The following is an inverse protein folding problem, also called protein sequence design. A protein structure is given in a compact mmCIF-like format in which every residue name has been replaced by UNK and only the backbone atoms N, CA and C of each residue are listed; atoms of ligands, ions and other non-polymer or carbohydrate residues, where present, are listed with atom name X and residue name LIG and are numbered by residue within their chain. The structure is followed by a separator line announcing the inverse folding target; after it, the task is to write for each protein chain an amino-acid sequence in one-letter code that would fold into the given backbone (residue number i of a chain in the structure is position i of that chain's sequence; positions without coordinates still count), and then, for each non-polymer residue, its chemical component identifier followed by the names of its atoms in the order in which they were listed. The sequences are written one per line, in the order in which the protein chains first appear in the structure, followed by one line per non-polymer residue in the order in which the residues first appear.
data_IF_206209383303
#
_entry.id   IF_206209383303
#
_cell.length_a   1.000
_cell.length_b   1.000
_cell.length_c   1.000
_cell.angle_alpha   90.00
_cell.angle_beta   90.00
_cell.angle_gamma   90.00
#
_symmetry.space_group_name_H-M   'P 1'
#
loop_
_entity.id
_entity.type
_entity.pdbx_description
1 polymer ?
#
# COMPACT_ATOMS: atom_id res chain seq x y z
N UNK A 1 -15.01 11.29 7.74
CA UNK A 1 -13.98 12.20 8.40
C UNK A 1 -12.72 11.10 8.23
N UNK A 2 -12.47 10.18 9.19
CA UNK A 2 -11.23 9.45 8.93
C UNK A 2 -10.97 8.90 7.84
N UNK A 3 -11.98 7.95 6.60
CA UNK A 3 -11.44 7.60 5.43
C UNK A 3 -10.60 8.75 4.76
N UNK A 4 -11.27 9.97 4.89
CA UNK A 4 -10.89 10.90 3.88
C UNK A 4 -9.51 11.36 4.16
N UNK A 5 -9.10 11.45 5.71
CA UNK A 5 -7.83 11.51 6.18
C UNK A 5 -6.56 10.60 6.35
N UNK A 6 -7.20 9.22 6.30
CA UNK A 6 -6.61 8.09 5.93
C UNK A 6 -5.87 8.18 4.67
N UNK A 7 -7.05 8.45 3.23
CA UNK A 7 -6.99 8.17 2.07
C UNK A 7 -5.58 9.54 1.96
N UNK A 8 -5.77 10.46 2.27
CA UNK A 8 -4.50 11.63 1.97
C UNK A 8 -3.20 11.00 2.74
N UNK A 9 -3.05 10.77 3.38
CA UNK A 9 -1.97 10.44 4.65
C UNK A 9 -1.49 9.02 4.14
N UNK A 10 -2.25 8.13 4.04
CA UNK A 10 -1.75 7.11 2.93
C UNK A 10 -1.22 6.74 1.50
N UNK A 11 -1.72 8.07 1.04
CA UNK A 11 -1.13 8.43 -0.41
C UNK A 11 0.15 8.98 -0.25
N UNK A 12 0.42 10.36 0.39
CA UNK A 12 1.50 10.74 0.32
C UNK A 12 2.71 9.80 1.48
N UNK A 13 2.25 9.28 2.15
CA UNK A 13 3.14 8.08 2.56
C UNK A 13 3.62 7.32 1.21
N UNK A 14 2.86 6.39 0.97
CA UNK A 14 2.80 5.25 -0.63
C UNK A 14 3.82 6.24 -1.28
N UNK A 15 3.82 7.59 -2.10
CA UNK A 15 4.70 8.17 -2.79
C UNK A 15 6.16 7.93 -2.31
N UNK A 16 6.24 8.33 -0.88
CA UNK A 16 8.00 8.16 0.03
C UNK A 16 8.16 6.75 -0.22
N UNK A 17 7.31 5.70 0.35
CA UNK A 17 7.56 4.36 0.17
C UNK A 17 7.91 3.58 -0.79
N UNK A 18 7.10 3.71 -1.93
CA UNK A 18 7.16 2.99 -2.95
C UNK A 18 8.28 3.73 -4.21
N UNK A 19 8.47 5.47 -3.72
CA UNK A 19 9.81 5.80 -4.20
C UNK A 19 11.15 5.26 -3.85
N UNK A 20 11.63 4.89 -2.45
CA UNK A 20 12.27 4.17 -2.08
C UNK A 20 12.28 3.28 -2.99
N UNK A 21 11.08 2.45 -2.83
CA UNK A 21 11.26 0.86 -3.64
C UNK A 21 11.95 1.12 -4.70
N UNK A 22 11.38 2.09 -6.05
CA UNK A 22 11.43 2.35 -6.94
C UNK A 22 13.17 2.82 -7.23
N UNK A 23 13.50 3.52 -6.44
CA UNK A 23 14.84 4.19 -6.66
C UNK A 23 15.72 3.22 -6.28
N UNK A 24 15.62 2.31 -5.23
CA UNK A 24 16.83 1.34 -4.76
C UNK A 24 17.02 0.22 -5.68
N UNK A 25 15.49 -0.19 -5.97
CA UNK A 25 15.57 -1.01 -7.17
C UNK A 25 16.34 -0.44 -8.76
N UNK A 26 16.21 0.50 -8.85
CA UNK A 26 17.14 1.08 -10.09
C UNK A 26 18.65 0.89 -9.97
N UNK A 27 19.53 1.09 -8.75
CA UNK A 27 20.49 0.74 -8.37
C UNK A 27 21.11 -0.78 -8.12
N UNK A 28 19.91 -1.58 -7.90
CA UNK A 28 19.80 -2.99 -7.79
C UNK A 28 19.86 -4.04 -8.94
N UNK A 29 19.28 -3.24 -10.14
CA UNK A 29 19.35 -3.85 -11.32
C UNK A 29 20.30 -3.41 -12.11
N UNK A 30 20.47 -2.06 -11.91
CA UNK A 30 21.55 -1.55 -12.93
C UNK A 30 23.35 -1.63 -12.47
N UNK A 31 23.65 -1.41 -11.71
CA UNK A 31 25.12 -1.77 -11.35
C UNK A 31 25.01 -3.71 -10.76
N UNK A 32 26.86 -3.75 -11.30
CA UNK A 32 27.06 -4.89 -11.52
C UNK A 32 27.24 -4.72 -9.56
N UNK A 33 27.95 -4.26 -9.03
CA UNK A 33 28.59 -4.24 -7.88
C UNK A 33 27.20 -3.26 -7.16
N UNK A 34 26.51 -3.44 -6.35
CA UNK A 34 25.13 -3.62 -5.72
C UNK A 34 25.14 -2.90 -4.53
N UNK A 35 25.03 -1.58 -4.18
CA UNK A 35 25.40 -0.80 -3.24
C UNK A 35 24.74 -1.53 -1.93
N UNK A 36 25.44 -0.96 -0.65
CA UNK A 36 24.59 -1.93 0.52
C UNK A 36 24.01 -1.10 1.00
N UNK A 37 23.90 0.22 0.84
CA UNK A 37 22.57 0.97 1.36
C UNK A 37 21.50 1.18 0.46
N UNK A 38 21.22 0.56 -0.77
CA UNK A 38 20.30 0.37 -1.78
C UNK A 38 19.89 -1.50 -0.95
N UNK A 39 20.45 -2.43 -0.72
CA UNK A 39 20.52 -3.44 -0.85
C UNK A 39 19.54 -3.29 0.66
N UNK A 40 20.25 -3.11 1.91
CA UNK A 40 19.83 -2.50 3.42
C UNK A 40 18.33 -2.33 3.41
N UNK A 41 18.33 -1.22 2.78
CA UNK A 41 17.43 -0.05 2.48
C UNK A 41 15.88 -1.12 2.00
N UNK A 42 16.39 -1.59 0.53
CA UNK A 42 15.23 -2.46 -0.10
C UNK A 42 14.70 -3.64 0.38
N UNK A 43 15.68 -4.01 1.37
CA UNK A 43 15.04 -5.22 1.98
C UNK A 43 14.37 -5.23 3.22
N UNK A 44 14.13 -3.93 3.84
CA UNK A 44 13.48 -3.39 5.27
C UNK A 44 12.50 -4.31 4.85
N UNK A 45 11.81 -5.52 5.97
CA UNK A 45 10.78 -5.96 6.01
C UNK A 45 9.45 -5.24 6.58
N UNK A 46 9.70 -3.94 7.35
CA UNK A 46 8.41 -3.00 7.79
C UNK A 46 8.66 -2.04 6.51
N UNK A 47 8.65 -1.91 5.31
CA UNK A 47 8.77 -1.36 4.45
C UNK A 47 8.12 -2.07 3.17
N UNK A 48 8.08 -3.22 3.18
CA UNK A 48 7.71 -4.12 2.69
C UNK A 48 5.66 -4.16 3.37
N UNK A 49 5.71 -4.34 4.54
CA UNK A 49 4.77 -4.28 5.30
C UNK A 49 3.71 -3.18 5.11
N UNK A 50 4.44 -2.41 5.78
CA UNK A 50 3.86 -1.02 5.01
C UNK A 50 3.15 -0.49 4.49
N UNK A 51 4.01 -1.15 2.80
CA UNK A 51 3.60 -0.52 1.51
C UNK A 51 2.39 -1.54 0.94
N UNK A 52 2.30 -2.90 1.86
CA UNK A 52 1.35 -3.77 1.24
C UNK A 52 0.08 -3.32 2.11
N UNK A 53 0.07 -2.95 3.08
CA UNK A 53 -0.93 -2.30 4.04
C UNK A 53 -1.60 -1.48 3.59
N UNK A 54 -1.03 0.00 3.13
CA UNK A 54 -1.39 1.20 2.94
C UNK A 54 -2.09 1.32 1.47
N UNK A 55 -0.96 0.41 0.73
CA UNK A 55 -1.41 0.68 -0.56
C UNK A 55 -3.03 -0.03 -1.05
N UNK A 56 -3.07 -1.24 -0.10
CA UNK A 56 -4.88 -1.80 0.25
C UNK A 56 -5.61 -0.92 0.19
N UNK A 57 -5.51 -0.63 1.34
CA UNK A 57 -6.54 0.28 1.84
C UNK A 57 -6.77 1.81 1.38
N UNK A 58 -5.61 2.28 0.94
CA UNK A 58 -5.95 3.77 0.13
C UNK A 58 -6.67 2.90 -1.52
N UNK A 59 -6.12 2.02 -2.19
CA UNK A 59 -6.80 1.95 -3.09
C UNK A 59 -8.10 1.18 -3.35
N UNK A 60 -8.53 0.66 -1.91
CA UNK A 60 -9.99 0.32 -1.87
C UNK A 60 -10.84 1.71 -1.37
N UNK A 61 -10.46 2.50 -0.89
CA UNK A 61 -11.18 3.79 -0.29
C UNK A 61 -10.97 4.37 -1.33
N UNK A 62 -9.90 4.93 -2.29
CA UNK A 62 -10.16 5.24 -3.47
C UNK A 62 -11.53 4.73 -4.68
N UNK A 63 -11.57 3.53 -4.28
CA UNK A 63 -12.43 2.47 -5.08
C UNK A 63 -14.20 3.11 -4.51
N UNK A 64 -13.91 3.27 -2.87
CA UNK A 64 -14.92 3.74 -2.58
C UNK A 64 -15.68 5.33 -2.88
N UNK A 65 -14.70 6.45 -3.09
CA UNK A 65 -14.79 7.13 -3.70
C UNK A 65 -15.51 7.24 -4.38
N UNK A 66 -14.69 6.50 -5.94
CA UNK A 66 -15.19 6.32 -7.35
C UNK A 66 -16.70 6.04 -6.99
N UNK A 67 -17.04 4.91 -6.63
CA UNK A 67 -18.36 4.46 -6.65
C UNK A 67 -19.28 5.64 -5.61
N UNK A 68 -19.15 6.44 -5.04
CA UNK A 68 -20.18 7.28 -4.21
C UNK A 68 -20.03 8.45 -5.42
N UNK A 69 -18.87 8.93 -5.93
CA UNK A 69 -19.20 10.04 -6.95
C UNK A 69 -19.85 9.25 -7.95
N UNK A 70 -20.04 8.15 -8.56
CA UNK A 70 -21.28 7.67 -9.37
C UNK A 70 -22.58 7.76 -9.15
N UNK A 71 -22.75 8.03 -8.21
CA UNK A 71 -23.84 7.98 -7.34
C UNK A 71 -24.86 7.43 -6.28
N UNK A 72 -23.63 6.06 -5.45
CA UNK A 72 -23.99 5.43 -4.73
C UNK A 72 -24.09 6.15 -3.13
N UNK A 73 -25.53 5.64 -2.89
CA UNK A 73 -25.85 6.59 -1.58
C UNK A 73 -25.61 6.01 -0.69
N UNK A 74 -25.57 4.62 -0.17
CA UNK A 74 -25.56 4.00 1.25
C UNK A 74 -24.20 3.99 1.60
N UNK A 75 -23.10 4.80 2.34
CA UNK A 75 -21.85 5.54 2.76
C UNK A 75 -21.91 4.75 3.80
N UNK A 76 -22.30 3.88 4.29
CA UNK A 76 -22.14 3.08 5.68
C UNK A 76 -22.34 1.47 5.46
N UNK A 77 -22.75 1.40 4.37
CA UNK A 77 -22.87 -0.12 3.35
C UNK A 77 -21.08 -0.25 3.16
N UNK A 78 -20.81 0.78 1.90
CA UNK A 78 -19.49 0.92 1.19
C UNK A 78 -18.22 0.79 1.97
N UNK A 79 -18.50 1.70 3.61
CA UNK A 79 -17.45 1.70 4.24
C UNK A 79 -17.51 0.27 4.73
N UNK A 80 -18.05 -0.57 5.52
CA UNK A 80 -18.13 -2.09 6.10
C UNK A 80 -17.41 -2.48 4.81
N UNK A 81 -17.70 -2.86 3.72
CA UNK A 81 -17.37 -3.68 2.83
C UNK A 81 -16.40 -3.44 1.99
N UNK A 82 -16.02 -2.20 1.89
CA UNK A 82 -14.66 -1.59 1.80
C UNK A 82 -12.98 -1.86 3.09
N UNK A 83 -13.63 -1.84 4.61
CA UNK A 83 -12.76 -2.54 5.24
C UNK A 83 -12.59 -3.92 5.16
N UNK A 84 -13.84 -4.53 5.02
CA UNK A 84 -13.87 -5.80 5.28
C UNK A 84 -12.78 -6.25 4.10
N UNK A 85 -12.83 -5.78 2.53
CA UNK A 85 -12.34 -6.38 1.62
C UNK A 85 -11.08 -5.93 1.75
N UNK A 86 -10.38 -4.31 2.16
CA UNK A 86 -9.36 -3.93 2.36
C UNK A 86 -8.72 -5.04 3.74
N UNK A 87 -9.28 -5.51 4.90
CA UNK A 87 -8.47 -6.34 5.26
C UNK A 87 -8.55 -7.67 5.27
N UNK A 88 -9.25 -8.09 4.53
CA UNK A 88 -9.30 -9.66 3.81
C UNK A 88 -7.68 -9.79 2.75
N UNK A 89 -7.68 -8.52 1.83
CA UNK A 89 -6.90 -8.68 0.92
C UNK A 89 -5.64 -8.17 1.84
N UNK A 90 -5.15 -7.68 2.46
CA UNK A 90 -3.92 -7.42 2.88
C UNK A 90 -3.50 -8.41 3.90
N UNK A 91 -4.26 -9.35 4.41
CA UNK A 91 -3.75 -10.19 5.21
C UNK A 91 -3.31 -11.54 4.86
N UNK A 92 -4.35 -11.62 3.37
CA UNK A 92 -3.62 -12.48 2.16
C UNK A 92 -2.17 -12.12 1.92
N UNK A 93 -2.41 -10.68 1.45
CA UNK A 93 -0.90 -10.45 1.13
C UNK A 93 0.25 -10.49 1.98
N UNK A 94 -0.22 -10.36 3.21
CA UNK A 94 0.82 -10.68 4.71
C UNK A 94 1.21 -12.11 4.19
N UNK A 95 0.04 -12.37 4.48
CA UNK A 95 0.66 -13.89 4.60
C UNK A 95 1.32 -14.76 3.47
N UNK A 96 1.15 -14.10 2.27
CA UNK A 96 2.14 -14.31 1.14
C UNK A 96 3.35 -14.29 1.66
N UNK A 97 3.56 -12.87 1.30
CA UNK A 97 4.91 -12.28 2.23
C UNK A 97 5.20 -13.25 2.81
N UNK A 98 4.61 -13.54 4.26
CA UNK A 98 5.64 -14.24 5.08
C UNK A 98 5.49 -15.79 4.77
N UNK A 99 5.40 -16.00 3.60
CA UNK A 99 5.42 -17.45 3.37
C UNK A 99 6.52 -17.42 2.47
N UNK A 100 6.89 -16.32 1.30
CA UNK A 100 7.74 -16.34 0.53
C UNK A 100 9.11 -14.92 1.09
N UNK A 101 9.48 -15.43 2.43
CA UNK A 101 10.49 -14.97 3.37
C UNK A 101 10.90 -16.40 3.58
#
# INVERSE_FOLDING_TARGET
MFIWFFHRISGAALIFLIGIKIATSFFLFTQDKKPDWALSLHRQPVIDVLILVLFTFHSIYGIRTIIMDLGYRNEKRLFFVANIAASVISAFLLSLYFIAI
#
